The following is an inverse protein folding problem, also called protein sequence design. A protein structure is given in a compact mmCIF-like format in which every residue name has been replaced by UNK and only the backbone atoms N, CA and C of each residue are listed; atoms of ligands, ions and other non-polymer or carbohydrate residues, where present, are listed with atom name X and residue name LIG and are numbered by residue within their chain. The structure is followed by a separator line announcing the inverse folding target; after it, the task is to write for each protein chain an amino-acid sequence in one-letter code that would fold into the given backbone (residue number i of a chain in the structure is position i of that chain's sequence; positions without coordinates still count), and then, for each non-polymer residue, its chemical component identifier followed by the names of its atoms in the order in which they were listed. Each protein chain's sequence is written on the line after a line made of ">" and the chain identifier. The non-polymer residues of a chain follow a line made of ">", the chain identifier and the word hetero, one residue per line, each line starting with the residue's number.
data_IF_579924437173
#
_entry.id   IF_579924437173
#
_cell.length_a   1.000
_cell.length_b   1.000
_cell.length_c   1.000
_cell.angle_alpha   90.00
_cell.angle_beta   90.00
_cell.angle_gamma   90.00
#
_symmetry.space_group_name_H-M   'P 1'
#
loop_
_entity.id
_entity.type
_entity.pdbx_description
1 polymer ?
#
# COMPACT_ATOMS: atom_id res chain seq x y z
N UNK A 1 -2.12 -0.59 -26.50
CA UNK A 1 -1.41 -0.84 -25.16
C UNK A 1 -2.49 -0.59 -24.03
N UNK A 2 -3.03 1.26 -24.05
CA UNK A 2 -3.93 1.55 -23.49
C UNK A 2 -4.75 0.91 -22.23
N UNK A 3 -5.26 -0.09 -22.52
CA UNK A 3 -6.16 -0.97 -22.21
C UNK A 3 -5.75 -2.01 -21.29
N UNK A 4 -4.31 -2.37 -21.26
CA UNK A 4 -3.81 -3.31 -20.45
C UNK A 4 -2.66 -2.04 -18.88
N UNK A 5 -3.21 -1.01 -19.25
CA UNK A 5 -2.20 -0.02 -18.17
C UNK A 5 -3.81 0.45 -18.01
N UNK A 6 -4.91 0.54 -18.14
CA UNK A 6 -6.01 1.24 -17.22
C UNK A 6 -5.99 0.13 -16.24
N UNK A 7 -6.37 -1.41 -16.47
CA UNK A 7 -6.64 -2.75 -16.20
C UNK A 7 -5.59 -2.47 -14.78
N UNK A 8 -4.40 -2.53 -15.07
CA UNK A 8 -3.11 -3.06 -13.80
C UNK A 8 -3.57 -1.54 -12.31
N UNK A 9 -3.99 -0.30 -13.49
CA UNK A 9 -4.03 0.65 -12.43
C UNK A 9 -5.21 0.56 -11.34
N UNK A 10 -6.47 0.10 -12.25
CA UNK A 10 -7.33 -0.88 -11.41
C UNK A 10 -7.09 -2.05 -10.30
N UNK A 11 -6.26 -2.98 -10.77
CA UNK A 11 -6.18 -3.73 -9.51
C UNK A 11 -4.86 -3.44 -8.48
N UNK A 12 -4.11 -2.28 -8.89
CA UNK A 12 -3.47 -1.44 -7.74
C UNK A 12 -4.26 -1.11 -7.23
N UNK A 13 -4.97 -0.20 -7.35
CA UNK A 13 -6.12 0.83 -6.46
C UNK A 13 -6.80 -0.33 -5.64
N UNK A 14 -7.12 -1.33 -6.16
CA UNK A 14 -8.18 -2.11 -4.99
C UNK A 14 -7.38 -3.07 -4.33
N UNK A 15 -5.90 -3.46 -4.59
CA UNK A 15 -5.09 -3.78 -3.97
C UNK A 15 -4.82 -2.79 -2.40
N UNK A 16 -4.16 -1.27 -2.75
CA UNK A 16 -4.37 -0.64 -1.67
C UNK A 16 -5.57 -0.49 -0.82
N UNK A 17 -6.50 -0.09 -1.55
CA UNK A 17 -7.83 -0.26 -0.76
C UNK A 17 -8.06 -1.51 0.26
N UNK A 18 -7.86 -2.66 -0.48
CA UNK A 18 -7.68 -3.83 0.49
C UNK A 18 -6.56 -3.74 1.55
N UNK A 19 -5.40 -3.38 1.23
CA UNK A 19 -4.27 -3.19 2.14
C UNK A 19 -4.86 -2.05 3.39
N UNK A 20 -5.27 -1.06 2.76
CA UNK A 20 -5.45 -0.22 4.05
C UNK A 20 -6.88 -0.56 4.48
N UNK A 21 -8.00 -1.23 4.15
CA UNK A 21 -8.83 -1.43 5.03
C UNK A 21 -8.29 -2.78 6.31
N UNK A 22 -7.23 -3.74 5.51
CA UNK A 22 -6.98 -5.13 6.21
C UNK A 22 -5.85 -4.61 7.45
N UNK A 23 -5.18 -3.51 7.33
CA UNK A 23 -4.28 -2.97 8.45
C UNK A 23 -4.81 -2.38 9.55
N UNK A 24 -6.24 -1.99 9.59
CA UNK A 24 -6.61 -1.97 10.94
C UNK A 24 -6.82 -0.51 11.70
N UNK A 25 -5.54 0.16 11.11
CA UNK A 25 -5.10 1.43 11.61
C UNK A 25 -4.37 2.57 10.92
N UNK A 26 -4.06 3.33 11.13
CA UNK A 26 -3.66 4.33 9.88
C UNK A 26 -1.92 4.10 10.04
N UNK A 27 -1.91 4.02 8.32
CA UNK A 27 -0.55 3.25 8.40
C UNK A 27 0.49 4.66 8.25
N UNK A 28 1.47 4.54 9.30
CA UNK A 28 1.81 5.87 9.67
C UNK A 28 3.18 6.23 9.10
N UNK A 29 3.15 7.27 7.83
CA UNK A 29 4.12 7.76 7.52
C UNK A 29 4.33 7.30 5.95
N UNK A 30 4.97 7.96 4.56
CA UNK A 30 4.97 7.58 3.39
C UNK A 30 6.13 6.39 3.19
N UNK A 31 7.18 6.64 4.14
CA UNK A 31 7.92 5.71 4.21
C UNK A 31 7.65 4.00 4.89
N UNK A 32 6.64 3.67 5.39
CA UNK A 32 5.90 2.93 5.95
C UNK A 32 5.39 2.25 4.64
N UNK A 33 4.55 2.64 4.20
CA UNK A 33 3.38 2.56 2.75
C UNK A 33 4.88 2.21 2.21
N UNK A 34 5.34 2.55 1.14
CA UNK A 34 6.69 2.50 0.62
C UNK A 34 7.01 1.27 0.95
N UNK A 35 7.81 0.57 2.08
CA UNK A 35 8.15 -0.52 2.65
C UNK A 35 7.20 -1.66 2.69
N UNK A 36 5.91 -1.50 3.26
CA UNK A 36 4.79 -2.52 3.11
C UNK A 36 4.41 -2.78 1.68
N UNK A 37 4.60 -1.48 0.71
CA UNK A 37 4.06 -2.41 -0.17
C UNK A 37 4.74 -3.28 -1.23
N UNK A 38 6.49 -2.30 -1.13
CA UNK A 38 7.51 -3.29 -1.68
C UNK A 38 7.64 -4.27 -1.08
N UNK A 39 7.41 -4.89 0.24
CA UNK A 39 7.56 -6.58 1.04
C UNK A 39 6.33 -6.97 0.71
N UNK A 40 5.08 -6.78 0.62
CA UNK A 40 4.32 -7.39 -0.13
C UNK A 40 4.65 -7.83 -1.22
N UNK A 41 4.54 -6.94 -2.25
CA UNK A 41 5.03 -7.26 -3.49
C UNK A 41 6.69 -8.49 -3.65
N UNK A 42 7.60 -8.51 -3.18
CA UNK A 42 8.87 -8.82 -3.03
C UNK A 42 8.77 -10.25 -2.42
N UNK A 43 8.12 -10.07 -1.16
CA UNK A 43 8.00 -11.39 -0.29
C UNK A 43 7.37 -12.46 -0.41
N UNK A 44 6.16 -12.01 -0.64
CA UNK A 44 4.72 -12.64 -0.76
C UNK A 44 4.15 -12.34 -2.14
N UNK A 45 4.97 -12.06 -3.05
CA UNK A 45 4.35 -11.98 -4.23
C UNK A 45 2.89 -11.73 -4.90
N UNK A 46 2.35 -10.42 -3.87
CA UNK A 46 1.28 -9.91 -4.20
C UNK A 46 1.38 -8.86 -5.29
N UNK A 47 0.67 -8.95 -6.31
CA UNK A 47 1.10 -8.93 -7.85
C UNK A 47 1.03 -6.98 -8.13
N UNK A 48 1.11 -6.42 -7.39
CA UNK A 48 1.49 -4.99 -7.44
C UNK A 48 2.21 -4.81 -8.45
N UNK A 49 1.97 -4.06 -9.30
CA UNK A 49 2.42 -3.59 -11.03
C UNK A 49 3.42 -2.85 -10.62
N UNK A 50 3.88 -1.76 -9.29
CA UNK A 50 4.65 -1.31 -8.79
C UNK A 50 6.33 -1.30 -9.63
N UNK A 51 6.89 -0.20 -10.01
CA UNK A 51 7.93 -0.23 -9.93
C UNK A 51 8.94 0.52 -8.87
N UNK A 52 9.76 -0.33 -8.54
CA UNK A 52 10.84 0.05 -7.83
C UNK A 52 12.49 1.10 -7.98
N UNK A 53 12.96 1.94 -7.78
CA UNK A 53 14.53 2.20 -7.56
C UNK A 53 15.19 2.25 -6.32
N UNK A 54 15.80 2.37 -6.48
CA UNK A 54 16.50 2.70 -5.11
C UNK A 54 16.72 3.94 -4.40
N UNK A 55 16.24 4.07 -3.01
CA UNK A 55 16.44 5.44 -2.79
C UNK A 55 16.99 5.25 -1.29
N UNK A 56 17.11 7.16 -0.29
CA UNK A 56 17.52 7.06 0.69
C UNK A 56 17.21 6.38 1.49
N UNK A 57 15.76 5.87 2.18
CA UNK A 57 15.31 4.93 3.04
C UNK A 57 15.01 3.46 2.60
N UNK A 58 15.80 3.50 1.23
CA UNK A 58 15.67 1.65 0.73
C UNK A 58 14.50 2.09 -0.71
N UNK A 59 13.73 1.31 -1.05
CA UNK A 59 12.85 0.77 -2.08
C UNK A 59 11.77 2.38 -2.42
N UNK A 60 11.62 3.01 -3.48
CA UNK A 60 10.39 4.25 -3.40
C UNK A 60 10.05 3.71 -4.93
N UNK A 61 9.09 4.02 -4.93
CA UNK A 61 8.21 4.12 -5.89
C UNK A 61 6.89 5.50 -6.19
N UNK A 62 7.41 6.18 -7.35
CA UNK A 62 6.37 7.44 -8.08
C UNK A 62 5.22 6.42 -8.20
N UNK A 63 5.08 5.87 -8.73
CA UNK A 63 3.67 5.17 -9.19
C UNK A 63 2.54 4.99 -7.75
N UNK A 64 3.40 4.46 -6.83
CA UNK A 64 2.94 4.13 -5.73
C UNK A 64 2.17 5.70 -4.82
N UNK A 65 3.03 6.24 -4.89
CA UNK A 65 2.96 7.58 -4.66
C UNK A 65 2.04 8.91 -5.31
N UNK A 66 2.01 8.50 -6.23
CA UNK A 66 0.79 8.83 -7.52
C UNK A 66 -0.20 8.15 -7.15
N UNK A 67 -0.63 7.10 -7.08
CA UNK A 67 -1.75 6.10 -6.64
C UNK A 67 -2.46 6.53 -5.80
N UNK A 68 -1.58 6.79 -4.60
CA UNK A 68 -2.19 7.42 -3.57
C UNK A 68 -2.74 8.72 -3.16
N UNK A 69 -1.73 9.82 -4.19
CA UNK A 69 -2.68 10.97 -4.28
C UNK A 69 -3.92 11.16 -4.69
N UNK A 70 -4.18 10.10 -5.80
CA UNK A 70 -4.97 10.20 -6.80
C UNK A 70 -6.51 8.91 -6.23
N UNK A 71 -6.15 8.66 -5.11
CA UNK A 71 -7.02 8.25 -4.40
C UNK A 71 -7.43 8.74 -3.49
N UNK A 72 -6.45 9.57 -2.74
CA UNK A 72 -7.07 11.07 -1.42
C UNK A 72 -7.72 11.82 -2.55
N UNK A 73 -7.57 12.19 -3.90
CA UNK A 73 -8.03 13.57 -4.44
C UNK A 73 -9.34 12.88 -4.24
N UNK A 74 -9.52 11.38 -4.51
CA UNK A 74 -11.12 11.08 -5.03
C UNK A 74 -11.98 10.84 -3.53
N UNK A 75 -11.13 11.07 -3.00
CA UNK A 75 -11.64 10.82 -1.06
C UNK A 75 -12.29 9.60 -1.03
N UNK A 76 -10.42 8.51 -1.66
CA UNK A 76 -10.85 6.75 -0.93
C UNK A 76 -10.08 6.87 -0.29
N UNK A 77 -8.99 7.59 0.02
CA UNK A 77 -8.21 7.69 1.20
C UNK A 77 -7.96 8.73 1.60
N UNK A 78 -7.60 8.83 3.09
CA UNK A 78 -7.32 10.63 3.81
C UNK A 78 -5.43 10.09 3.65
N UNK A 79 -4.93 11.46 3.57
CA UNK A 79 -3.35 11.46 4.07
C UNK A 79 -3.46 12.77 4.96
N UNK A 80 -3.61 12.25 6.29
CA UNK A 80 -3.43 13.25 7.26
C UNK A 80 -2.33 13.63 8.01
N UNK A 81 -1.74 14.93 7.95
CA UNK A 81 -0.49 15.33 8.75
C UNK A 81 -1.35 15.27 10.22
N UNK A 82 -0.18 14.80 10.37
CA UNK A 82 0.31 14.60 12.47
C UNK A 82 1.50 14.91 12.88
N UNK A 83 1.61 16.10 13.45
CA UNK A 83 2.79 17.22 13.64
C UNK A 83 3.00 16.41 15.24
N UNK A 84 4.24 15.82 15.36
CA UNK A 84 5.23 15.12 15.90
C UNK A 84 6.06 16.13 17.03
N UNK A 85 7.03 16.55 16.92
CA UNK A 85 7.96 17.61 17.27
C UNK A 85 8.05 18.74 16.51
N UNK A 86 8.79 19.56 17.13
CA UNK A 86 9.10 20.93 16.45
C UNK A 86 9.92 20.53 14.65
N UNK A 87 8.75 20.76 13.67
CA UNK A 87 9.39 21.07 12.74
C UNK A 87 9.26 19.19 12.30
N UNK A 88 8.52 18.43 12.73
CA UNK A 88 8.34 16.83 12.38
C UNK A 88 6.79 16.80 11.87
N UNK A 89 6.81 16.72 10.76
CA UNK A 89 5.51 16.13 10.16
C UNK A 89 5.40 15.23 9.65
N UNK A 90 4.49 14.28 9.69
CA UNK A 90 4.28 12.79 9.52
C UNK A 90 2.99 12.50 8.75
N UNK A 91 3.06 12.02 7.56
CA UNK A 91 1.80 12.15 7.12
C UNK A 91 0.97 10.62 6.57
N UNK A 92 -0.12 10.09 7.56
CA UNK A 92 -0.66 8.88 7.98
C UNK A 92 -1.48 9.06 6.68
N UNK A 93 -2.16 7.52 6.55
CA UNK A 93 -2.57 7.09 5.23
C UNK A 93 -3.87 6.00 6.06
N UNK A 94 -5.33 6.47 5.79
CA UNK A 94 -6.32 5.84 6.75
C UNK A 94 -7.25 5.89 4.72
N UNK A 95 -7.87 4.55 5.17
CA UNK A 95 -9.27 4.21 4.67
C UNK A 95 -10.72 5.43 4.70
N UNK A 96 -11.50 6.01 3.83
CA UNK A 96 -11.83 6.96 4.15
C UNK A 96 -13.55 6.04 3.78
N UNK A 97 -14.87 6.75 4.38
CA UNK A 97 -15.84 5.78 4.81
C UNK A 97 -16.19 5.71 3.47
N UNK A 98 -16.40 6.05 2.01
CA UNK A 98 -16.28 6.40 0.77
C UNK A 98 -15.80 5.36 0.21
N UNK A 99 -13.87 4.92 0.54
CA UNK A 99 -13.38 3.96 0.06
C UNK A 99 -13.94 2.90 0.83
N UNK A 100 -14.47 2.60 1.51
CA UNK A 100 -14.49 1.17 2.46
C UNK A 100 -15.94 0.97 1.83
N UNK A 101 -16.39 1.35 1.82
CA UNK A 101 -17.88 0.89 1.11
C UNK A 101 -17.29 0.55 -0.49
N UNK A 102 -16.39 1.36 -0.69
CA UNK A 102 -15.88 0.89 -2.49
C UNK A 102 -15.60 -0.59 -2.40
N UNK A 103 -14.71 -0.60 -1.44
CA UNK A 103 -13.95 -2.03 -1.26
C UNK A 103 -14.64 -3.36 -1.17
N UNK A 104 -15.59 -2.92 0.11
CA UNK A 104 -16.69 -4.56 0.93
C UNK A 104 -17.38 -4.61 -0.30
N UNK A 105 -17.55 -4.02 -1.10
CA UNK A 105 -19.07 -4.13 -2.43
C UNK A 105 -17.57 -5.06 -3.55
N UNK A 106 -17.00 -4.32 -3.91
CA UNK A 106 -15.85 -5.22 -4.35
C UNK A 106 -15.29 -6.57 -3.81
N UNK A 107 -15.05 -6.71 -2.82
CA UNK A 107 -14.36 -7.95 -1.59
C UNK A 107 -15.95 -8.89 -1.86
N UNK A 108 -17.23 -8.44 -1.98
CA UNK A 108 -18.39 -9.49 -2.13
C UNK A 108 -18.44 -10.06 -3.53
N UNK A 109 -17.53 -9.48 -4.27
CA UNK A 109 -17.92 -10.02 -5.84
C UNK A 109 -16.83 -10.11 -6.35
N UNK A 110 -15.61 -10.91 -5.47
CA UNK A 110 -14.61 -11.46 -6.02
C UNK A 110 -14.50 -12.58 -6.87
N UNK A 111 -13.73 -12.79 -8.12
CA UNK A 111 -13.27 -14.17 -8.53
C UNK A 111 -12.63 -14.82 -7.75
N UNK A 112 -12.36 -15.96 -7.58
CA UNK A 112 -11.23 -16.92 -7.58
C UNK A 112 -10.01 -17.05 -6.96
N UNK A 113 -9.83 -16.04 -8.35
CA UNK A 113 -7.81 -15.82 -8.30
C UNK A 113 -8.11 -14.49 -7.49
N UNK A 114 -8.71 -13.62 -7.59
CA UNK A 114 -8.75 -12.34 -6.97
C UNK A 114 -8.73 -12.21 -5.29
N UNK A 115 -9.89 -13.23 -4.88
CA UNK A 115 -10.10 -13.57 -3.54
C UNK A 115 -9.15 -14.41 -2.75
N UNK A 116 -8.28 -15.13 -3.61
CA UNK A 116 -7.02 -15.83 -2.90
C UNK A 116 -5.87 -14.72 -2.69
N UNK A 117 -5.65 -14.08 -3.57
CA UNK A 117 -4.22 -12.74 -3.52
C UNK A 117 -5.14 -11.88 -2.59
N UNK A 118 -5.97 -11.48 -2.49
CA UNK A 118 -6.50 -10.73 -1.26
C UNK A 118 -6.53 -11.71 0.16
N UNK A 119 -6.82 -12.80 0.46
CA UNK A 119 -6.78 -13.66 1.36
C UNK A 119 -5.01 -13.86 1.40
N UNK A 120 -4.06 -13.97 0.44
CA UNK A 120 -2.56 -13.61 0.58
C UNK A 120 -2.06 -12.31 1.36
N UNK A 121 -2.77 -11.40 0.81
CA UNK A 121 -2.73 -10.07 1.46
C UNK A 121 -3.41 -10.10 3.20
N UNK A 122 -4.17 -10.29 3.08
CA UNK A 122 -4.38 -10.48 4.46
C UNK A 122 -3.56 -11.07 5.29
N UNK A 123 -2.93 -12.15 5.20
CA UNK A 123 -2.20 -12.58 6.33
C UNK A 123 -1.22 -12.29 6.29
N UNK A 124 -0.49 -11.72 4.94
CA UNK A 124 1.10 -10.96 5.35
C UNK A 124 0.87 -9.48 5.74
N UNK A 125 -0.41 -8.63 6.05
CA UNK A 125 -0.17 -7.58 6.46
C UNK A 125 -0.35 -7.52 8.43
N UNK A 126 -0.99 -8.99 8.44
CA UNK A 126 -0.52 -8.95 9.85
C UNK A 126 0.78 -9.33 10.25
N UNK A 127 1.39 -10.05 9.20
CA UNK A 127 3.09 -10.56 10.09
C UNK A 127 3.75 -8.48 9.70
N UNK A 128 3.78 -7.60 8.39
CA UNK A 128 4.10 -7.26 8.41
C UNK A 128 3.53 -5.46 9.56
N UNK A 129 2.69 -5.58 10.05
CA UNK A 129 2.16 -4.68 10.43
C UNK A 129 2.60 -4.49 12.24
N UNK A 130 3.18 -6.16 12.80
CA UNK A 130 3.45 -5.44 14.15
C UNK A 130 5.00 -5.17 14.06
N UNK A 131 5.36 -4.87 12.68
CA UNK A 131 6.96 -4.89 12.85
C UNK A 131 7.07 -2.78 12.91
N UNK A 132 8.00 -2.74 12.94
CA UNK A 132 8.34 -1.29 13.05
C UNK A 132 8.57 -0.32 11.91
N UNK A 133 8.97 0.42 11.74
CA UNK A 133 9.38 0.99 9.92
C UNK A 133 10.74 1.04 9.98
N UNK A 134 11.66 1.02 11.02
CA UNK A 134 13.12 0.82 10.64
C UNK A 134 13.32 -0.75 10.46
N UNK A 135 12.76 -1.90 11.22
CA UNK A 135 12.72 -2.80 10.44
C UNK A 135 12.18 -3.41 9.22
N UNK A 136 11.14 -2.83 8.66
CA UNK A 136 10.88 -2.40 7.52
C UNK A 136 11.89 -1.83 6.55
N UNK A 137 12.39 -1.44 7.00
CA UNK A 137 12.97 -0.61 6.22
C UNK A 137 14.43 -1.51 5.91
N UNK A 138 14.90 -1.82 6.80
CA UNK A 138 16.30 -2.88 6.79
C UNK A 138 15.94 -4.40 5.81
N UNK A 139 14.68 -4.63 6.70
CA UNK A 139 14.50 -5.94 5.16
C UNK A 139 14.10 -5.36 3.82
N UNK A 140 13.96 -4.06 3.62
CA UNK A 140 13.47 -3.87 2.06
C UNK A 140 15.00 -3.64 1.63
N UNK A 141 15.51 -3.19 2.17
CA UNK A 141 16.94 -2.09 1.84
C UNK A 141 17.70 -3.82 1.58
N UNK A 142 17.69 -4.91 2.09
CA UNK A 142 18.49 -6.10 1.85
C UNK A 142 17.82 -6.85 0.70
N UNK A 143 16.92 -7.03 0.34
CA UNK A 143 16.14 -7.67 -0.58
C UNK A 143 16.78 -6.51 -2.18
N UNK A 144 16.94 -5.33 -1.72
CA UNK A 144 17.16 -4.56 -3.15
C UNK A 144 19.03 -4.96 -3.85
N UNK A 145 20.08 -5.29 -2.54
CA UNK A 145 21.14 -6.31 -2.86
C UNK A 145 21.22 -6.84 -3.57
N UNK A 146 20.10 -7.74 -3.31
CA UNK A 146 20.39 -9.41 -4.54
C UNK A 146 19.45 -8.56 -5.74
#
# INVERSE_FOLDING_TARGET
>A
MAKNEKSRASNDALLLLALLLHYKKPIQGRTRLQKIVFLLKTLYGIPFSFSFRPYYYGPYSDELSNLMSFLSAINFTEERAEFLEPGIIRFNYTLTERGRRCIEKVENNLDEETFEIIKKLKKSIEELSAQDTATLIAKAKSLMKK
#
